data_IF_274572239765
#
_entry.id   IF_274572239765
#
_cell.length_a   1.000
_cell.length_b   1.000
_cell.length_c   1.000
_cell.angle_alpha   90.00
_cell.angle_beta   90.00
_cell.angle_gamma   90.00
#
_symmetry.space_group_name_H-M   'P 1'
#
loop_
_entity.id
_entity.type
_entity.pdbx_description
1 polymer ?
#
# COMPACT_ATOMS: atom_id res chain seq x y z
N UNK A 1 -14.53 -2.09 15.15
CA UNK A 1 -12.24 -0.93 14.79
C UNK A 1 -12.30 -0.17 15.09
N UNK A 2 -11.05 0.01 15.48
CA UNK A 2 -10.76 0.95 16.93
C UNK A 2 -10.69 2.42 16.27
N UNK A 3 -11.35 3.53 16.53
CA UNK A 3 -11.68 4.52 15.94
C UNK A 3 -9.91 5.28 15.72
N UNK A 4 -8.39 4.91 16.13
CA UNK A 4 -7.37 5.31 15.92
C UNK A 4 -6.96 4.52 14.97
N UNK A 5 -7.38 3.47 14.24
CA UNK A 5 -7.19 3.06 13.09
C UNK A 5 -7.61 3.65 11.80
N UNK A 6 -8.96 4.39 12.18
CA UNK A 6 -9.80 5.30 11.22
C UNK A 6 -8.66 6.72 10.69
N UNK A 7 -8.63 7.19 11.79
CA UNK A 7 -8.13 8.67 12.00
C UNK A 7 -6.14 8.13 11.70
N UNK A 8 -5.73 7.23 11.83
CA UNK A 8 -4.13 6.69 11.24
C UNK A 8 -4.29 6.66 9.66
N UNK A 9 -5.39 5.96 9.22
CA UNK A 9 -5.50 5.77 7.81
C UNK A 9 -6.17 7.06 6.89
N UNK A 10 -6.84 8.13 7.63
CA UNK A 10 -7.11 9.27 7.10
C UNK A 10 -5.84 9.78 6.72
N UNK A 11 -5.68 10.20 8.27
CA UNK A 11 -3.96 11.15 7.87
C UNK A 11 -2.89 10.64 6.68
N UNK A 12 -2.71 9.43 6.58
CA UNK A 12 -1.85 8.85 5.64
C UNK A 12 -2.02 8.89 4.56
N UNK A 13 -3.50 8.92 3.87
CA UNK A 13 -4.41 9.57 2.87
C UNK A 13 -3.89 11.05 2.31
N UNK A 14 -4.28 11.21 3.21
CA UNK A 14 -3.53 12.80 3.49
C UNK A 14 -2.47 13.45 2.82
N UNK A 15 -1.54 12.45 3.93
CA UNK A 15 -0.12 12.79 3.30
C UNK A 15 0.36 12.17 2.47
N UNK A 16 -0.30 11.33 1.72
CA UNK A 16 0.13 10.27 0.38
C UNK A 16 -0.35 11.13 -0.81
N UNK A 17 -1.69 12.11 -0.38
CA UNK A 17 -1.62 12.90 -1.57
C UNK A 17 -0.65 13.89 -1.70
N UNK A 18 -0.41 14.83 -0.43
CA UNK A 18 0.53 16.11 -0.38
C UNK A 18 1.57 15.20 -0.82
N UNK A 19 2.35 14.18 -0.83
CA UNK A 19 3.61 13.81 -1.17
C UNK A 19 3.52 13.43 -2.50
N UNK A 20 2.06 12.76 -3.27
CA UNK A 20 1.70 12.77 -4.55
C UNK A 20 2.05 14.18 -5.40
N UNK A 21 1.30 15.01 -4.67
CA UNK A 21 1.58 16.48 -5.02
C UNK A 21 2.36 17.43 -5.87
N UNK A 22 3.19 16.68 -4.12
CA UNK A 22 5.03 17.59 -3.97
C UNK A 22 5.98 17.42 -5.19
N UNK A 23 5.94 15.83 -5.18
CA UNK A 23 7.29 14.90 -6.02
C UNK A 23 6.56 14.58 -6.87
N UNK A 24 5.16 14.37 -7.30
CA UNK A 24 4.71 13.37 -8.18
C UNK A 24 4.93 12.11 -8.48
N UNK A 25 5.32 11.35 -7.33
CA UNK A 25 5.52 9.99 -7.25
C UNK A 25 4.51 9.10 -6.37
N UNK A 26 3.84 8.59 -6.94
CA UNK A 26 3.06 7.66 -6.28
C UNK A 26 3.56 6.32 -4.89
N UNK A 27 3.22 6.57 -3.64
CA UNK A 27 3.28 5.82 -2.72
C UNK A 27 2.84 4.41 -2.89
N UNK A 28 2.86 3.83 -3.86
CA UNK A 28 2.37 2.38 -3.88
C UNK A 28 0.70 2.15 -3.56
N UNK A 29 0.37 3.56 -4.45
CA UNK A 29 -1.19 3.44 -4.02
C UNK A 29 -1.86 4.85 -2.74
N UNK A 30 -2.83 5.64 -2.88
CA UNK A 30 -3.11 6.46 -1.93
C UNK A 30 -3.45 6.21 -0.26
N UNK A 31 -4.10 4.60 -0.39
CA UNK A 31 -4.03 4.33 0.74
C UNK A 31 -3.40 3.43 1.26
N UNK A 32 -2.18 3.03 1.04
CA UNK A 32 -0.72 2.61 1.10
C UNK A 32 -0.28 2.83 2.45
N UNK A 33 0.36 4.21 2.27
CA UNK A 33 1.13 4.42 3.30
C UNK A 33 0.74 4.88 4.93
N UNK A 34 -1.12 4.68 4.62
CA UNK A 34 -1.77 4.71 5.99
C UNK A 34 -1.84 3.56 7.13
N UNK A 35 -1.71 2.32 5.83
CA UNK A 35 -2.20 0.89 6.06
C UNK A 35 -0.88 0.72 6.52
N UNK A 36 0.24 0.98 5.45
CA UNK A 36 1.71 0.36 6.19
C UNK A 36 2.64 1.28 7.54
N UNK A 37 1.56 2.55 7.77
CA UNK A 37 1.89 3.29 9.21
C UNK A 37 1.71 2.23 10.20
N UNK A 38 0.03 1.84 10.16
CA UNK A 38 -0.33 1.04 11.10
C UNK A 38 0.18 -0.34 11.24
N UNK A 39 0.99 -0.86 10.19
CA UNK A 39 1.78 -2.17 9.87
C UNK A 39 2.79 -2.28 10.16
N UNK A 40 3.48 -0.89 10.39
CA UNK A 40 5.44 -0.99 10.93
C UNK A 40 5.25 -1.69 12.31
N UNK A 41 4.71 -1.95 13.00
CA UNK A 41 4.22 -2.74 14.56
C UNK A 41 4.25 -3.80 14.43
N UNK A 42 4.51 -4.98 12.93
CA UNK A 42 4.17 -6.19 12.79
C UNK A 42 4.84 -6.60 11.50
N UNK A 43 6.45 -6.18 10.83
CA UNK A 43 6.88 -6.08 10.01
C UNK A 43 6.93 -8.04 9.05
N UNK A 44 6.16 -9.17 9.73
CA UNK A 44 5.84 -10.21 9.26
C UNK A 44 4.70 -9.29 7.80
N UNK A 45 3.74 -8.70 8.21
CA UNK A 45 2.56 -8.33 7.52
C UNK A 45 3.00 -7.49 6.36
N UNK A 46 3.89 -6.40 6.91
CA UNK A 46 4.50 -5.67 5.13
C UNK A 46 5.34 -6.31 4.66
N UNK A 47 6.57 -7.55 5.07
CA UNK A 47 6.88 -8.25 4.35
C UNK A 47 6.07 -9.19 3.30
N UNK A 48 5.17 -9.81 3.82
CA UNK A 48 3.74 -10.10 2.95
C UNK A 48 3.30 -9.31 2.15
N UNK A 49 2.90 -7.94 2.56
CA UNK A 49 2.32 -7.46 1.02
C UNK A 49 3.59 -6.81 -0.04
N UNK A 50 4.72 -6.83 0.59
CA UNK A 50 5.70 -6.30 -0.30
C UNK A 50 6.11 -7.53 -1.46
N UNK A 51 6.30 -8.51 -0.57
CA UNK A 51 6.22 -9.88 -1.29
C UNK A 51 4.95 -10.45 -2.45
N UNK A 52 3.52 -10.01 -1.88
CA UNK A 52 2.47 -10.17 -2.64
C UNK A 52 2.85 -9.10 -3.83
N UNK A 53 3.16 -7.89 -3.75
CA UNK A 53 3.61 -6.81 -4.56
C UNK A 53 4.61 -7.62 -5.42
N UNK A 54 5.50 -7.84 -5.10
CA UNK A 54 6.92 -8.51 -5.96
C UNK A 54 5.70 -9.80 -7.17
N UNK A 55 5.02 -10.35 -6.34
CA UNK A 55 4.12 -11.91 -6.84
C UNK A 55 3.31 -11.24 -7.88
N UNK A 56 2.54 -10.24 -7.95
CA UNK A 56 1.70 -9.26 -8.58
C UNK A 56 2.22 -8.88 -9.64
N UNK A 57 3.36 -8.05 -9.28
CA UNK A 57 4.20 -7.46 -10.22
C UNK A 57 4.65 -8.18 -11.58
N UNK A 58 5.46 -9.30 -11.02
CA UNK A 58 6.09 -10.22 -11.95
C UNK A 58 5.30 -11.17 -12.80
N UNK A 59 4.08 -10.90 -12.22
CA UNK A 59 2.93 -11.84 -13.32
C UNK A 59 2.42 -10.50 -14.56
N UNK A 60 2.37 -9.85 -13.63
CA UNK A 60 1.61 -8.26 -14.43
C UNK A 60 2.87 -8.40 -15.90
N UNK A 61 4.01 -8.31 -15.60
CA UNK A 61 5.08 -7.88 -16.07
C UNK A 61 5.09 -9.28 -17.18
N UNK A 62 4.74 -10.39 -17.39
CA UNK A 62 4.63 -11.58 -17.48
C UNK A 62 3.73 -11.61 -18.83
N UNK A 63 2.51 -11.10 -18.17
CA UNK A 63 1.39 -10.86 -18.92
C UNK A 63 0.96 -9.65 -20.10
N UNK A 64 2.17 -8.57 -19.52
CA UNK A 64 2.49 -7.52 -20.64
C UNK A 64 3.14 -8.04 -21.56
N UNK A 65 3.96 -8.74 -22.05
CA UNK A 65 4.37 -9.18 -22.99
C UNK A 65 3.46 -9.96 -23.71
N UNK A 66 2.63 -10.31 -24.07
CA UNK A 66 1.19 -11.08 -24.33
C UNK A 66 0.21 -10.17 -24.88
N UNK A 67 -0.68 -9.23 -23.76
CA UNK A 67 -1.61 -8.31 -23.56
C UNK A 67 -0.82 -6.69 -23.63
N UNK A 68 -0.74 -6.04 -24.65
CA UNK A 68 -0.20 -4.50 -24.44
C UNK A 68 -1.59 -3.99 -23.19
N UNK A 69 -1.63 -3.53 -22.22
CA UNK A 69 -2.24 -3.25 -21.48
C UNK A 69 -2.18 -1.62 -21.14
N UNK A 70 -3.10 -0.98 -21.75
CA UNK A 70 -2.40 0.85 -21.41
C UNK A 70 -3.76 1.49 -20.41
N UNK A 71 -2.70 2.30 -20.01
CA UNK A 71 -3.15 3.39 -19.13
C UNK A 71 -4.16 2.65 -17.68
N UNK A 72 -5.41 3.01 -17.88
CA UNK A 72 -6.26 2.89 -16.71
C UNK A 72 -6.32 1.38 -16.43
N UNK A 73 -6.75 0.65 -17.69
CA UNK A 73 -6.71 -1.18 -17.65
C UNK A 73 -6.26 -1.87 -16.96
N UNK A 74 -4.66 -1.20 -17.19
CA UNK A 74 -3.47 -1.70 -16.18
C UNK A 74 -3.63 -2.15 -15.06
N UNK A 75 -4.29 -0.87 -14.15
CA UNK A 75 -4.86 -0.91 -13.10
C UNK A 75 -5.61 -1.73 -12.04
N UNK A 76 -6.42 -1.74 -13.49
CA UNK A 76 -7.97 -2.78 -13.41
C UNK A 76 -7.16 -4.06 -13.13
N UNK A 77 -5.85 -4.70 -14.17
CA UNK A 77 -5.96 -5.97 -14.24
C UNK A 77 -4.42 -6.09 -13.29
N UNK A 78 -4.19 -4.93 -12.29
CA UNK A 78 -3.10 -5.43 -11.38
C UNK A 78 -3.78 -5.79 -10.35
N UNK A 79 -4.84 -4.86 -9.86
CA UNK A 79 -6.14 -5.44 -8.56
C UNK A 79 -6.52 -6.73 -9.08
N UNK A 80 -7.29 -7.44 -10.15
CA UNK A 80 -7.73 -8.58 -10.58
C UNK A 80 -6.66 -9.35 -10.63
N UNK A 81 -5.43 -9.38 -10.99
CA UNK A 81 -4.15 -10.49 -10.49
C UNK A 81 -3.97 -10.59 -9.02
N UNK A 82 -3.72 -9.38 -7.90
CA UNK A 82 -4.04 -9.37 -6.52
C UNK A 82 -5.00 -10.42 -6.20
N UNK A 83 -6.15 -10.01 -6.58
CA UNK A 83 -7.23 -11.04 -6.25
C UNK A 83 -7.23 -12.27 -6.52
N UNK A 84 -6.56 -12.85 -7.89
CA UNK A 84 -6.52 -13.75 -8.33
C UNK A 84 -5.40 -14.38 -7.55
N UNK A 85 -4.16 -14.45 -6.72
CA UNK A 85 -3.51 -14.48 -6.66
C UNK A 85 -3.93 -14.85 -5.15
N UNK A 86 -4.67 -13.86 -4.38
CA UNK A 86 -5.48 -14.01 -3.17
C UNK A 86 -6.28 -15.45 -3.41
N UNK A 87 -6.73 -15.17 -3.88
CA UNK A 87 -7.57 -16.71 -3.80
C UNK A 87 -6.90 -18.12 -4.50
N UNK A 88 -5.82 -18.10 -5.21
CA UNK A 88 -4.93 -19.11 -5.09
C UNK A 88 -4.05 -19.53 -4.10
N UNK A 89 -3.74 -18.46 -2.87
CA UNK A 89 -2.93 -18.51 -2.53
C UNK A 89 -3.81 -19.36 -0.90
N UNK A 90 -4.79 -19.49 -1.23
CA UNK A 90 -6.50 -19.97 -0.17
C UNK A 90 -5.99 -19.37 1.00
N UNK A 91 -7.02 -19.70 2.04
CA UNK A 91 -7.11 -19.59 3.69
C UNK A 91 -5.68 -19.55 3.89
N UNK A 92 -4.81 -20.11 3.55
CA UNK A 92 -3.24 -20.44 4.50
C UNK A 92 -2.94 -19.24 4.91
N UNK A 93 -3.03 -17.94 4.46
CA UNK A 93 -3.10 -16.63 4.79
C UNK A 93 -3.84 -15.96 5.94
N UNK A 94 -4.72 -16.50 6.89
CA UNK A 94 -5.48 -16.21 7.08
C UNK A 94 -5.09 -15.43 8.66
N UNK A 95 -4.13 -14.90 8.76
CA UNK A 95 -3.97 -13.96 10.15
C UNK A 95 -3.73 -12.67 9.54
N UNK A 96 -4.73 -12.08 9.59
CA UNK A 96 -4.73 -10.50 10.48
C UNK A 96 -5.39 -9.63 8.84
N UNK A 97 -6.96 -9.51 9.25
CA UNK A 97 -7.74 -8.23 8.77
C UNK A 97 -7.72 -7.51 7.37
N UNK A 98 -8.50 -8.58 6.99
CA UNK A 98 -9.03 -8.60 5.20
C UNK A 98 -10.02 -6.97 4.98
N UNK A 99 -9.60 -6.38 4.73
CA UNK A 99 -9.83 -5.07 4.26
C UNK A 99 -9.18 -4.64 2.58
N UNK A 100 -7.65 -4.56 3.05
CA UNK A 100 -6.80 -4.13 2.73
C UNK A 100 -5.24 -4.84 1.61
N UNK A 101 -5.37 -6.33 2.28
CA UNK A 101 -4.43 -7.09 2.39
C UNK A 101 -4.05 -7.46 0.46
N UNK A 102 -5.25 -7.43 -0.24
CA UNK A 102 -5.23 -7.66 -1.73
C UNK A 102 -5.01 -6.14 -2.55
N UNK A 103 -5.27 -5.35 -1.67
CA UNK A 103 -5.67 -4.01 -2.48
C UNK A 103 -4.60 -3.31 -2.89
N UNK A 104 -3.39 -3.42 -1.35
CA UNK A 104 -2.16 -3.03 -1.08
C UNK A 104 -1.39 -3.33 -2.58
N UNK A 105 -1.51 -5.06 -2.35
CA UNK A 105 0.23 -5.27 -3.03
C UNK A 105 -0.28 -5.13 -4.90
N UNK A 106 -1.72 -5.07 -5.08
CA UNK A 106 -2.00 -4.58 -6.53
C UNK A 106 -1.85 -2.80 -6.79
N UNK A 107 -1.78 -2.22 -5.59
CA UNK A 107 -1.85 -1.08 -6.10
C UNK A 107 -0.29 -0.50 -5.77
N UNK A 108 0.68 -1.28 -5.32
CA UNK A 108 2.31 -1.30 -4.90
C UNK A 108 2.24 -1.74 -6.70
N UNK A 109 2.05 -2.98 -7.13
CA UNK A 109 2.26 -3.74 -8.25
C UNK A 109 2.39 -2.89 -9.18
N UNK A 110 0.94 -2.30 -9.71
CA UNK A 110 0.54 -1.29 -10.62
C UNK A 110 1.73 0.11 -10.46
N UNK A 111 2.10 0.08 -9.17
CA UNK A 111 3.12 1.71 -9.42
C UNK A 111 4.26 0.92 -9.59
N UNK A 112 4.63 -0.18 -9.32
CA UNK A 112 6.31 -0.59 -9.49
C UNK A 112 6.29 -0.72 -11.00
N UNK A 113 5.50 -0.98 -11.74
CA UNK A 113 5.61 -1.01 -13.39
C UNK A 113 5.36 0.18 -14.13
N UNK A 114 5.43 1.28 -13.53
CA UNK A 114 5.06 3.10 -13.89
C UNK A 114 6.58 3.53 -13.69
N UNK A 115 6.53 3.63 -11.98
CA UNK A 115 7.77 4.43 -11.61
C UNK A 115 9.13 2.78 -10.97
N UNK A 116 9.00 2.48 -11.26
CA UNK A 116 9.95 0.94 -10.62
C UNK A 116 10.09 0.69 -9.42
N UNK A 117 10.03 -0.58 -8.77
CA UNK A 117 9.84 -1.00 -7.52
C UNK A 117 10.73 -0.45 -6.57
N UNK A 118 11.51 -0.14 -6.77
CA UNK A 118 12.63 0.79 -5.76
C UNK A 118 12.14 1.81 -5.56
N UNK A 119 11.91 2.84 -6.69
CA UNK A 119 11.17 4.36 -6.09
C UNK A 119 9.67 4.10 -5.16
N UNK A 120 9.22 2.76 -6.34
CA UNK A 120 7.88 2.91 -5.03
C UNK A 120 7.55 2.76 -3.90
N UNK A 121 8.80 1.66 -3.22
CA UNK A 121 9.11 1.04 -1.73
C UNK A 121 9.50 2.27 -1.00
N UNK A 122 10.52 3.37 -1.69
CA UNK A 122 11.31 3.96 -0.85
C UNK A 122 10.19 5.31 -0.63
N UNK A 123 9.68 5.49 -1.70
CA UNK A 123 7.88 6.44 -1.32
C UNK A 123 7.45 6.30 -0.41
N UNK A 124 6.49 4.84 -0.84
CA UNK A 124 5.94 4.14 0.76
C UNK A 124 6.03 4.34 1.47
N UNK A 125 7.32 3.52 2.35
CA UNK A 125 7.93 3.90 3.53
C UNK A 125 8.07 5.06 3.74
N UNK A 126 8.58 5.84 2.76
CA UNK A 126 8.72 7.39 3.70
C UNK A 126 7.34 7.93 4.07
N UNK A 127 6.09 7.93 3.02
CA UNK A 127 5.51 8.55 3.42
C UNK A 127 4.27 7.58 4.75
N UNK A 128 4.66 6.18 4.59
CA UNK A 128 4.10 5.96 5.83
C UNK A 128 5.07 6.13 7.19
N UNK A 129 6.26 6.38 7.10
CA UNK A 129 7.22 6.97 8.55
C UNK A 129 6.30 8.29 8.25
N UNK A 130 6.52 9.47 7.85
CA UNK A 130 5.70 10.47 7.72
C UNK A 130 3.91 10.46 8.88
N UNK A 131 3.46 9.60 7.62
CA UNK A 131 1.56 9.11 8.31
C UNK A 131 2.17 8.54 10.15
N UNK A 132 3.04 8.02 10.47
CA UNK A 132 3.12 7.47 12.02
C UNK A 132 3.35 8.47 12.59
N UNK A 133 4.84 9.19 12.38
CA UNK A 133 4.80 10.15 12.81
C UNK A 133 3.91 11.74 13.46
N UNK A 134 3.43 11.79 12.21
CA UNK A 134 2.29 12.98 12.54
C UNK A 134 0.77 12.43 13.08
N UNK A 135 0.71 11.18 13.26
CA UNK A 135 -0.13 10.65 14.07
C UNK A 135 0.42 10.64 15.77
N UNK A 136 1.41 10.61 15.60
CA UNK A 136 2.40 10.19 17.35
C UNK A 136 2.40 11.90 17.64
N UNK A 137 2.27 12.98 16.81
CA UNK A 137 2.11 14.21 17.03
C UNK A 137 0.76 14.80 17.58
N UNK A 138 0.11 14.18 17.15
CA UNK A 138 -1.54 14.62 17.35
C UNK A 138 -2.06 14.26 18.41
N UNK A 139 -1.59 12.99 18.93
CA UNK A 139 -1.71 11.54 19.98
C UNK A 139 -1.56 12.63 21.16
N UNK A 140 -0.24 12.96 20.91
CA UNK A 140 0.75 13.71 21.94
C UNK A 140 -0.14 15.00 22.44
N UNK A 141 0.14 15.69 21.19
CA UNK A 141 -0.92 16.77 21.63
C UNK A 141 -2.14 17.03 22.48
N UNK A 142 -2.94 15.66 22.25
CA UNK A 142 -4.31 15.24 22.72
C UNK A 142 -3.84 15.18 24.22
N UNK A 143 -2.90 14.42 24.52
CA UNK A 143 -2.48 14.39 25.62
C UNK A 143 -1.93 15.30 27.01
N UNK A 144 -1.40 16.37 25.77
CA UNK A 144 -0.85 16.99 26.92
C UNK A 144 -2.15 18.73 27.33
N UNK A 145 -3.62 18.18 26.97
CA UNK A 145 -4.29 18.73 26.54
C UNK A 145 -5.42 18.14 27.80
N UNK A 146 -5.42 16.92 28.70
CA UNK A 146 -5.70 16.07 29.48
C UNK A 146 -4.83 16.25 31.25
#
# INVERSE_FOLDING_TARGET
>A
MSDGFLWLLAIGVAVGMVFYHRTGISPGGVITPGVLAYSLGAPVRVAGAVAGAFGVWACLELISRTIPLYGRQRIAFAMFLALVLRIALGSSVDSWYLWLGWAIPGLMAADFQRQGPVVTLASSFSAAIASAMAFSLITSARGWLQ
#
